data_IF_467755995934
#
_entry.id   IF_467755995934
#
_cell.length_a   1.000
_cell.length_b   1.000
_cell.length_c   1.000
_cell.angle_alpha   90.00
_cell.angle_beta   90.00
_cell.angle_gamma   90.00
#
_symmetry.space_group_name_H-M   'P 1'
#
loop_
_entity.id
_entity.type
_entity.pdbx_description
1 polymer ?
#
# COMPACT_ATOMS: atom_id res chain seq x y z
N UNK A 1 7.73 -31.75 -20.20
CA UNK A 1 6.49 -32.13 -19.10
C UNK A 1 7.02 -31.58 -18.31
N UNK A 2 6.37 -30.59 -17.47
CA UNK A 2 6.66 -29.81 -16.39
C UNK A 2 5.38 -30.54 -15.84
N UNK A 3 5.33 -31.17 -15.03
CA UNK A 3 4.37 -31.50 -14.08
C UNK A 3 4.37 -30.18 -13.12
N UNK A 4 2.90 -29.72 -13.83
CA UNK A 4 1.47 -28.63 -12.76
C UNK A 4 1.72 -29.60 -11.21
N UNK A 5 2.38 -28.97 -10.43
CA UNK A 5 2.34 -29.38 -8.98
C UNK A 5 0.97 -28.60 -8.72
N UNK A 6 -0.23 -29.30 -8.73
CA UNK A 6 -1.49 -29.13 -7.26
C UNK A 6 -1.36 -27.84 -6.26
N UNK A 7 -1.84 -26.54 -6.57
CA UNK A 7 -1.37 -25.82 -5.58
C UNK A 7 -2.32 -26.63 -4.63
N UNK A 8 -1.34 -26.38 -3.27
CA UNK A 8 -1.53 -27.31 -2.02
C UNK A 8 -2.93 -26.57 -1.49
N UNK A 9 -3.65 -25.23 -1.70
CA UNK A 9 -4.38 -23.91 -1.52
C UNK A 9 -5.23 -24.17 -2.58
N UNK A 10 -6.78 -23.94 -1.75
CA UNK A 10 -7.78 -23.21 -2.97
C UNK A 10 -7.45 -22.19 -3.37
N UNK A 11 -8.04 -21.97 -4.30
CA UNK A 11 -7.05 -20.85 -5.90
C UNK A 11 -8.65 -19.94 -6.01
N UNK A 12 -9.00 -18.64 -5.46
CA UNK A 12 -10.60 -18.14 -5.70
C UNK A 12 -9.68 -17.13 -7.15
N UNK A 13 -10.83 -16.85 -7.83
CA UNK A 13 -10.61 -15.41 -8.73
C UNK A 13 -11.50 -14.73 -8.41
N UNK A 14 -10.71 -13.48 -7.43
CA UNK A 14 -11.74 -12.21 -7.21
C UNK A 14 -12.64 -11.25 -8.54
N UNK A 15 -13.11 -11.58 -8.88
CA UNK A 15 -13.61 -10.88 -9.86
C UNK A 15 -15.23 -10.66 -8.65
N UNK A 16 -15.41 -11.44 -7.91
CA UNK A 16 -16.58 -10.86 -6.80
C UNK A 16 -16.00 -11.57 -5.56
N UNK A 17 -16.68 -10.39 -4.27
CA UNK A 17 -15.90 -11.11 -2.93
C UNK A 17 -16.23 -12.30 -2.63
N UNK A 18 -15.17 -13.02 -2.01
CA UNK A 18 -14.88 -14.12 -1.92
C UNK A 18 -14.51 -14.61 -0.24
N UNK A 19 -15.15 -15.42 0.19
CA UNK A 19 -14.59 -16.33 1.51
C UNK A 19 -13.80 -16.74 1.90
N UNK A 20 -12.92 -16.65 3.05
CA UNK A 20 -11.43 -17.45 3.36
C UNK A 20 -11.63 -17.52 4.77
N UNK A 21 -11.94 -18.67 5.36
CA UNK A 21 -12.14 -18.83 6.58
C UNK A 21 -13.34 -18.07 7.53
N UNK A 22 -13.18 -16.94 8.13
CA UNK A 22 -14.41 -16.40 9.17
C UNK A 22 -13.61 -14.97 8.03
N UNK A 23 -13.42 -14.52 7.24
CA UNK A 23 -13.07 -13.59 6.74
C UNK A 23 -13.97 -13.21 5.16
N UNK A 24 -14.33 -12.17 4.75
CA UNK A 24 -14.81 -11.81 3.82
C UNK A 24 -13.79 -10.91 2.69
N UNK A 25 -13.23 -11.49 1.51
CA UNK A 25 -11.96 -10.57 0.54
C UNK A 25 -12.57 -10.26 -0.14
N UNK A 26 -12.52 -8.95 -0.97
CA UNK A 26 -13.12 -8.34 -2.09
C UNK A 26 -11.59 -7.47 -2.73
N UNK A 27 -11.25 -7.12 -3.94
CA UNK A 27 -10.29 -6.74 -4.83
C UNK A 27 -11.12 -5.84 -5.33
N UNK A 28 -10.23 -4.62 -5.16
CA UNK A 28 -10.53 -3.34 -6.18
C UNK A 28 -9.30 -2.32 -7.30
N UNK A 29 -9.61 -1.98 -8.00
CA UNK A 29 -8.69 -1.78 -8.98
C UNK A 29 -7.52 -0.44 -8.64
N UNK A 30 -6.40 -0.57 -8.88
CA UNK A 30 -5.37 0.70 -8.60
C UNK A 30 -5.09 1.22 -9.88
N UNK A 31 -4.44 2.48 -9.97
CA UNK A 31 -4.23 2.96 -11.14
C UNK A 31 -2.91 2.87 -11.67
N UNK A 32 -2.18 1.49 -12.06
CA UNK A 32 -0.72 1.18 -12.49
C UNK A 32 -0.54 0.80 -13.84
N UNK A 33 0.51 0.42 -14.64
CA UNK A 33 0.83 0.45 -15.55
C UNK A 33 1.14 -1.27 -15.70
N UNK A 34 0.41 -1.48 -14.95
CA UNK A 34 -0.09 -2.93 -15.39
C UNK A 34 -1.10 -3.48 -16.33
N UNK A 35 -1.03 -5.12 -16.44
CA UNK A 35 -2.60 -5.21 -16.90
C UNK A 35 -3.53 -5.26 -16.24
N UNK A 36 -3.37 -5.65 -15.02
CA UNK A 36 -4.51 -5.54 -14.04
C UNK A 36 -3.46 -5.18 -12.28
N UNK A 37 -3.84 -4.19 -12.32
CA UNK A 37 -3.33 -3.91 -10.14
C UNK A 37 -4.59 -3.60 -9.74
N UNK A 38 -4.63 -3.99 -8.70
CA UNK A 38 -5.79 -4.37 -7.41
C UNK A 38 -5.10 -4.36 -5.77
N UNK A 39 -5.90 -3.65 -5.30
CA UNK A 39 -5.92 -3.45 -3.96
C UNK A 39 -6.85 -4.48 -3.66
N UNK A 40 -6.99 -5.14 -1.98
CA UNK A 40 -7.57 -5.81 -1.20
C UNK A 40 -8.31 -5.39 0.40
N UNK A 41 -9.43 -5.30 0.35
CA UNK A 41 -10.46 -5.36 1.31
C UNK A 41 -10.51 -6.43 2.18
N UNK A 42 -10.29 -6.69 3.13
CA UNK A 42 -10.60 -7.87 3.98
C UNK A 42 -11.64 -6.86 4.69
N UNK A 43 -12.96 -8.33 5.62
CA UNK A 43 -13.79 -7.81 6.47
C UNK A 43 -13.35 -9.05 7.37
N UNK A 44 -13.18 -9.32 8.30
CA UNK A 44 -13.45 -9.98 9.27
C UNK A 44 -14.72 -10.59 10.68
N UNK A 45 -14.75 -11.52 10.69
CA UNK A 45 -16.10 -11.77 10.88
C UNK A 45 -16.64 -10.92 12.47
N UNK A 46 -15.67 -10.41 13.07
CA UNK A 46 -15.82 -9.72 14.11
C UNK A 46 -16.28 -8.41 14.03
N UNK A 47 -16.49 -7.41 12.68
CA UNK A 47 -16.82 -6.35 12.15
C UNK A 47 -15.51 -5.59 11.49
N UNK A 48 -14.03 -6.02 11.66
CA UNK A 48 -12.91 -5.46 11.53
C UNK A 48 -12.92 -5.15 10.44
N UNK A 49 -12.33 -4.20 9.53
CA UNK A 49 -12.02 -4.02 8.30
C UNK A 49 -10.40 -3.34 8.36
N UNK A 50 -9.95 -4.05 7.31
CA UNK A 50 -8.43 -3.45 6.47
C UNK A 50 -8.37 -3.56 5.15
N UNK A 51 -7.27 -3.03 4.82
CA UNK A 51 -7.10 -2.72 3.30
C UNK A 51 -5.48 -2.69 2.97
N UNK A 52 -5.50 -3.50 1.82
CA UNK A 52 -3.55 -3.35 1.23
C UNK A 52 -3.99 -2.37 0.15
N UNK A 53 -3.45 -1.53 -0.05
CA UNK A 53 -3.49 -0.53 -1.09
C UNK A 53 -2.05 -0.19 -1.52
N UNK A 54 -1.37 -1.00 -2.59
CA UNK A 54 -0.25 -0.44 -3.40
C UNK A 54 -0.14 -0.68 -4.91
N UNK A 55 1.16 -0.04 -5.36
CA UNK A 55 1.24 0.32 -6.96
C UNK A 55 -0.30 0.91 -7.44
N UNK A 56 -0.53 2.60 -7.32
CA UNK A 56 -1.25 3.72 -7.87
C UNK A 56 -0.17 4.83 -7.55
N UNK A 57 -0.38 5.31 -8.61
CA UNK A 57 0.15 6.83 -9.38
C UNK A 57 -1.03 7.88 -8.73
N UNK A 58 -2.19 7.65 -7.70
CA UNK A 58 -2.78 8.56 -7.56
C UNK A 58 -4.62 7.79 -6.55
N UNK A 59 -5.16 8.37 -5.84
CA UNK A 59 -6.43 8.10 -5.46
C UNK A 59 -7.01 8.21 -5.80
N UNK A 60 -7.59 7.32 -6.56
CA UNK A 60 -8.62 7.80 -6.95
C UNK A 60 -9.78 7.51 -6.74
N UNK A 61 -11.48 7.60 -6.89
CA UNK A 61 -12.42 7.55 -6.17
C UNK A 61 -12.72 6.25 -5.96
N UNK A 62 -12.72 5.08 -6.62
CA UNK A 62 -12.74 3.97 -6.47
C UNK A 62 -11.49 3.00 -5.48
N UNK A 63 -10.32 3.61 -5.30
CA UNK A 63 -9.45 3.45 -3.83
C UNK A 63 -10.06 4.39 -3.12
N UNK A 64 -10.81 5.62 -2.95
CA UNK A 64 -11.03 6.02 -1.77
C UNK A 64 -12.34 5.52 -1.41
N UNK A 65 -13.28 5.05 -2.03
CA UNK A 65 -14.17 4.61 -1.15
C UNK A 65 -13.54 3.28 -0.80
N UNK A 66 -13.04 2.00 -1.04
CA UNK A 66 -12.54 1.10 -0.28
C UNK A 66 -11.58 1.10 0.92
N UNK A 67 -11.04 2.33 1.25
CA UNK A 67 -10.83 2.32 1.89
C UNK A 67 -10.65 3.15 2.96
N UNK A 68 -12.21 3.69 2.81
CA UNK A 68 -13.17 4.32 3.66
C UNK A 68 -13.78 3.40 4.46
N UNK A 69 -13.66 3.56 5.94
CA UNK A 69 -14.45 2.75 6.72
C UNK A 69 -13.33 1.82 7.74
N UNK A 70 -11.89 1.72 7.13
CA UNK A 70 -11.12 0.75 7.12
C UNK A 70 -10.60 0.77 8.52
N UNK A 71 -10.14 -0.07 9.80
CA UNK A 71 -9.77 0.22 10.46
C UNK A 71 -8.28 0.10 10.63
N UNK A 72 -7.65 -0.51 9.54
CA UNK A 72 -6.29 -0.58 9.61
C UNK A 72 -5.95 -0.44 8.00
N UNK A 73 -4.91 0.38 7.79
CA UNK A 73 -4.70 0.27 6.11
C UNK A 73 -3.42 0.30 5.80
N UNK A 74 -3.13 -0.21 4.59
CA UNK A 74 -1.71 -0.54 4.72
C UNK A 74 -1.42 -0.05 3.34
N UNK A 75 -0.99 1.40 3.01
CA UNK A 75 -0.85 2.54 2.23
C UNK A 75 0.11 2.38 1.46
N UNK A 76 0.87 2.44 -0.07
CA UNK A 76 1.96 2.82 -0.37
C UNK A 76 2.50 4.03 -0.29
N UNK A 77 3.59 4.46 0.20
CA UNK A 77 4.88 5.30 0.34
C UNK A 77 5.95 4.75 -0.38
N UNK A 78 5.67 5.44 -1.36
CA UNK A 78 6.70 5.13 -2.40
C UNK A 78 8.14 5.09 -2.50
N UNK A 79 7.90 6.52 -2.60
CA UNK A 79 9.20 7.71 -3.00
C UNK A 79 9.38 8.61 -1.98
N UNK A 80 10.52 9.29 -2.22
CA UNK A 80 10.70 10.95 -1.85
C UNK A 80 10.84 11.44 -2.81
N UNK A 81 10.11 12.76 -3.16
CA UNK A 81 10.36 13.70 -4.34
C UNK A 81 12.05 14.27 -4.30
N UNK A 82 12.64 14.31 -3.04
CA UNK A 82 13.92 15.00 -3.73
C UNK A 82 14.85 13.91 -3.79
N UNK A 83 14.52 12.96 -3.21
CA UNK A 83 15.70 11.64 -3.56
C UNK A 83 15.27 11.05 -4.73
N UNK A 84 14.04 10.95 -5.38
CA UNK A 84 13.42 10.93 -6.40
C UNK A 84 13.97 11.55 -7.58
N UNK A 85 14.02 12.98 -7.42
CA UNK A 85 14.77 14.21 -8.46
C UNK A 85 16.04 14.13 -8.42
N UNK A 86 17.01 13.93 -7.33
CA UNK A 86 18.45 14.02 -7.10
C UNK A 86 19.16 12.14 -7.67
N UNK A 87 18.16 11.04 -7.70
CA UNK A 87 18.50 9.90 -7.65
C UNK A 87 19.24 9.62 -9.20
N UNK A 88 19.94 8.19 -9.14
CA UNK A 88 20.74 7.87 -10.40
C UNK A 88 19.49 7.52 -11.53
N UNK A 89 18.69 7.61 -11.24
CA UNK A 89 17.31 7.12 -12.24
C UNK A 89 17.56 7.85 -13.78
N UNK A 90 17.37 7.54 -15.04
CA UNK A 90 17.34 8.08 -16.31
C UNK A 90 15.86 8.61 -15.97
N UNK A 91 15.50 10.26 -17.05
CA UNK A 91 14.51 10.98 -16.41
C UNK A 91 13.45 10.41 -16.98
N UNK A 92 13.02 9.20 -17.74
CA UNK A 92 11.72 8.56 -18.63
C UNK A 92 11.59 7.78 -17.44
N UNK A 93 12.69 7.08 -16.84
CA UNK A 93 11.89 6.45 -15.51
C UNK A 93 11.25 6.77 -14.12
N UNK A 94 11.82 8.36 -13.82
CA UNK A 94 11.26 9.27 -12.80
C UNK A 94 9.99 9.97 -13.10
N UNK A 95 9.89 10.18 -14.79
CA UNK A 95 8.52 10.57 -15.44
C UNK A 95 7.92 9.85 -15.13
N UNK A 96 7.83 8.07 -15.24
CA UNK A 96 7.34 6.83 -14.84
C UNK A 96 6.53 6.94 -13.55
N UNK A 97 7.52 6.78 -12.74
CA UNK A 97 7.37 6.64 -11.66
C UNK A 97 6.30 7.66 -10.64
N UNK A 98 6.45 9.16 -11.01
CA UNK A 98 5.55 10.18 -10.56
C UNK A 98 4.17 10.29 -11.73
N UNK A 99 3.88 9.62 -12.63
CA UNK A 99 2.80 9.51 -13.19
C UNK A 99 1.58 9.20 -12.60
N UNK A 100 0.82 9.47 -12.99
CA UNK A 100 -0.91 8.62 -12.34
C UNK A 100 -1.07 7.36 -12.87
N UNK A 101 -0.06 6.50 -13.08
CA UNK A 101 -0.05 4.92 -13.14
C UNK A 101 1.33 4.36 -12.96
N UNK A 102 2.26 5.33 -11.74
CA UNK A 102 3.34 5.22 -11.44
C UNK A 102 2.88 4.61 -9.86
N UNK A 103 3.82 5.25 -9.04
CA UNK A 103 3.42 5.30 -7.74
C UNK A 103 3.04 6.52 -6.70
N UNK A 104 2.68 6.19 -5.56
CA UNK A 104 2.65 7.45 -4.59
C UNK A 104 3.31 7.49 -3.79
N UNK A 105 3.91 9.21 -3.97
CA UNK A 105 4.63 9.83 -2.77
C UNK A 105 4.51 9.86 -1.91
N UNK A 106 5.42 10.02 -0.85
CA UNK A 106 5.70 10.21 0.26
C UNK A 106 4.60 11.49 1.10
N UNK A 107 4.21 12.42 0.01
CA UNK A 107 3.55 13.10 0.30
C UNK A 107 2.13 13.21 0.36
N UNK A 108 1.74 12.31 -0.95
CA UNK A 108 0.38 12.41 -1.13
C UNK A 108 -0.53 11.32 -0.45
N UNK A 109 0.62 10.31 -0.15
CA UNK A 109 0.39 9.44 1.33
C UNK A 109 -0.05 10.08 2.60
N UNK A 110 0.71 10.92 3.25
CA UNK A 110 0.87 11.87 3.67
C UNK A 110 -0.93 12.39 3.84
N UNK A 111 -1.47 12.79 2.84
CA UNK A 111 -2.70 13.68 2.25
C UNK A 111 -3.78 12.42 2.35
N UNK A 112 -3.19 11.38 1.91
CA UNK A 112 -4.78 10.17 1.85
C UNK A 112 -4.61 9.58 3.42
N UNK A 113 -3.73 9.27 4.28
CA UNK A 113 -4.01 8.99 5.32
C UNK A 113 -4.34 10.07 6.20
N UNK A 114 -4.26 11.24 6.18
CA UNK A 114 -4.62 12.46 7.33
C UNK A 114 -6.23 12.56 6.42
N UNK A 115 -6.72 12.43 5.55
CA UNK A 115 -8.40 12.01 5.36
C UNK A 115 -8.94 10.65 5.73
N UNK A 116 -7.77 9.55 5.88
CA UNK A 116 -8.65 7.94 6.48
C UNK A 116 -8.55 8.25 7.90
N UNK A 117 -7.72 8.86 8.93
CA UNK A 117 -8.06 9.55 10.11
C UNK A 117 -9.15 10.16 10.18
N UNK A 118 -9.32 11.13 9.64
CA UNK A 118 -10.71 12.03 10.07
C UNK A 118 -11.68 11.05 9.46
N UNK A 119 -11.60 10.13 8.99
CA UNK A 119 -12.71 9.04 8.65
C UNK A 119 -12.55 8.08 9.53
N UNK A 120 -12.40 7.91 10.75
CA UNK A 120 -12.29 6.85 11.67
C UNK A 120 -10.91 5.53 11.12
N UNK A 121 -10.18 5.66 10.39
CA UNK A 121 -8.50 4.80 9.86
C UNK A 121 -7.68 4.82 11.44
N UNK A 122 -7.82 4.00 12.69
CA UNK A 122 -6.57 3.90 13.28
C UNK A 122 -5.76 3.19 13.02
N UNK A 123 -5.11 2.81 12.08
CA UNK A 123 -4.26 2.17 12.25
C UNK A 123 -3.52 2.31 10.58
N UNK A 124 -2.32 3.21 9.94
CA UNK A 124 -1.93 3.05 8.64
C UNK A 124 -0.21 2.54 9.10
N UNK A 125 -0.38 1.54 8.09
CA UNK A 125 1.30 1.25 7.49
C UNK A 125 1.50 1.51 6.49
N UNK A 126 2.78 2.06 6.12
CA UNK A 126 3.73 2.57 4.88
C UNK A 126 4.02 1.51 4.68
N UNK A 127 3.47 1.16 2.87
CA UNK A 127 4.30 0.00 2.53
C UNK A 127 4.51 0.19 1.02
N UNK A 128 5.27 -0.66 0.87
CA UNK A 128 5.72 -0.18 -1.12
C UNK A 128 7.28 0.43 -1.13
N UNK A 129 7.72 0.67 -0.19
CA UNK A 129 9.17 1.44 -0.56
C UNK A 129 9.96 1.36 -1.40
N UNK A 130 9.93 2.00 -1.91
CA UNK A 130 11.70 2.26 -3.21
C UNK A 130 12.83 2.23 -2.57
N UNK A 131 13.48 1.17 -2.82
CA UNK A 131 15.10 0.44 -2.03
C UNK A 131 15.80 1.90 -2.25
N UNK A 132 15.85 2.28 -4.14
CA UNK A 132 16.55 3.50 -3.92
C UNK A 132 16.13 5.43 -3.82
N UNK A 133 14.72 5.25 -3.79
CA UNK A 133 14.15 6.64 -3.52
C UNK A 133 13.39 6.67 -2.50
N UNK A 134 13.54 6.05 -1.14
CA UNK A 134 12.93 6.12 -0.20
C UNK A 134 14.15 5.65 1.34
N UNK A 135 13.60 5.92 2.40
CA UNK A 135 14.04 4.93 3.78
C UNK A 135 12.86 5.13 4.38
N UNK A 136 12.67 4.08 5.37
CA UNK A 136 11.43 4.23 6.07
C UNK A 136 11.34 5.30 7.40
N UNK A 137 12.70 5.84 7.55
CA UNK A 137 12.95 7.43 8.15
C UNK A 137 12.40 8.20 7.73
N UNK A 138 12.58 8.47 5.73
CA UNK A 138 12.08 9.49 5.04
C UNK A 138 10.48 9.06 5.19
N UNK A 139 9.92 8.06 5.05
CA UNK A 139 8.39 7.94 4.67
C UNK A 139 7.92 8.24 5.86
N UNK A 140 8.32 7.66 7.16
CA UNK A 140 7.76 8.07 8.46
C UNK A 140 7.78 9.78 8.41
N UNK A 141 8.95 10.11 9.06
CA UNK A 141 9.23 11.32 9.05
C UNK A 141 8.07 12.69 8.09
N UNK A 142 7.98 12.23 6.95
CA UNK A 142 7.45 13.17 6.07
C UNK A 142 5.73 12.74 6.38
N UNK A 143 5.39 11.41 6.34
CA UNK A 143 3.95 11.09 6.43
C UNK A 143 3.31 11.65 8.14
N UNK A 144 4.30 11.75 9.07
CA UNK A 144 4.01 12.51 10.29
C UNK A 144 3.72 13.69 10.54
N UNK A 145 4.80 14.30 9.75
CA UNK A 145 4.79 15.91 9.43
C UNK A 145 3.24 16.44 8.84
N UNK A 146 2.89 15.75 8.01
CA UNK A 146 1.89 15.84 7.60
C UNK A 146 0.41 15.76 7.91
N UNK A 147 0.81 14.64 9.62
CA UNK A 147 -0.44 14.11 9.98
C UNK A 147 -0.13 15.13 11.66
N UNK A 148 0.10 16.53 11.61
CA UNK A 148 0.78 17.16 12.60
C UNK A 148 -0.92 17.75 13.24
N UNK A 149 -2.17 17.45 12.89
CA UNK A 149 -2.79 17.40 13.48
C UNK A 149 -3.65 16.77 14.36
N UNK A 150 -3.13 15.84 14.18
CA UNK A 150 -3.71 13.89 15.17
C UNK A 150 -2.10 13.33 16.27
N UNK A 151 -2.39 13.42 17.19
CA UNK A 151 -1.64 12.89 18.20
C UNK A 151 -0.97 11.55 17.55
N UNK A 152 0.11 11.26 17.77
CA UNK A 152 0.49 9.80 17.28
C UNK A 152 0.44 8.99 18.43
N UNK A 153 0.28 7.28 18.32
CA UNK A 153 -0.14 6.83 19.94
C UNK A 153 -1.33 6.75 20.61
N UNK A 154 -2.14 8.22 19.49
CA UNK A 154 -3.57 8.62 20.51
C UNK A 154 -4.63 8.18 19.74
N UNK A 155 -4.69 9.54 18.33
CA UNK A 155 -5.45 9.12 17.42
C UNK A 155 -5.31 8.40 15.96
N UNK A 156 -3.92 7.84 16.09
CA UNK A 156 -3.35 7.12 15.03
C UNK A 156 -2.17 6.36 15.70
N UNK A 157 -1.68 4.99 14.87
CA UNK A 157 -0.80 4.22 15.03
C UNK A 157 0.06 4.67 14.09
N UNK A 158 1.42 4.66 13.48
CA UNK A 158 1.82 4.70 12.16
C UNK A 158 3.11 3.57 12.77
N UNK A 159 3.21 2.60 11.35
CA UNK A 159 4.00 1.69 10.95
C UNK A 159 4.73 2.09 9.91
N UNK A 160 5.86 1.45 9.60
CA UNK A 160 6.62 1.02 8.24
C UNK A 160 6.95 -0.30 7.96
N UNK A 161 6.35 -0.98 7.09
CA UNK A 161 6.84 -2.31 6.31
C UNK A 161 8.27 -2.45 5.97
N UNK A 162 8.85 -3.21 6.55
CA UNK A 162 10.29 -3.61 5.83
C UNK A 162 9.66 -4.78 5.26
N UNK A 163 9.76 -4.63 4.00
CA UNK A 163 9.95 -5.48 2.84
C UNK A 163 11.40 -5.97 2.19
N UNK A 164 12.50 -6.11 3.41
CA UNK A 164 13.56 -7.46 3.35
C UNK A 164 13.06 -8.60 3.89
N UNK A 165 12.24 -9.38 2.97
CA UNK A 165 12.13 -11.18 3.04
C UNK A 165 13.96 -11.59 2.06
N UNK A 166 14.48 -11.30 2.95
CA UNK A 166 16.37 -11.83 2.55
C UNK A 166 15.64 -13.42 3.41
N UNK A 167 15.15 -14.17 1.62
CA UNK A 167 15.58 -15.97 1.50
C UNK A 167 16.54 -16.37 2.19
N UNK A 168 16.44 -16.97 2.93
CA UNK A 168 18.02 -17.29 3.29
C UNK A 168 18.38 -18.02 1.83
N UNK A 169 19.92 -17.58 1.93
CA UNK A 169 20.40 -18.18 1.01
C UNK A 169 21.17 -19.20 1.34
N UNK A 170 20.59 -20.60 0.84
CA UNK A 170 21.40 -22.00 1.48
C UNK A 170 22.78 -22.05 0.62
N UNK A 171 23.95 -21.26 1.20
CA UNK A 171 25.17 -21.73 0.45
C UNK A 171 25.37 -23.29 0.84
N UNK A 172 24.88 -23.76 -0.54
CA UNK A 172 25.90 -25.14 -0.75
C UNK A 172 27.34 -25.30 -0.69
#
# INVERSE_FOLDING_TARGET
SGEMIAPACEVYELDSPAAAADMEISCFDTPHDTVRSCGYRVKTSDGRVCAVCTDLGYVTDTVRDNLNGCHLVLLESNYDEKMLASGPYPYYLKERIRSKRGHLSNTDCSMQSAELIRQGTTHIILGHLSQENNTPYMADKIVETGLKEFCRNKDYILAVSYTHLTLPTTSR
#
